data_IF_464064692352
#
_entry.id   IF_464064692352
#
_cell.length_a   1.000
_cell.length_b   1.000
_cell.length_c   1.000
_cell.angle_alpha   90.00
_cell.angle_beta   90.00
_cell.angle_gamma   90.00
#
_symmetry.space_group_name_H-M   'P 1'
#
loop_
_entity.id
_entity.type
_entity.pdbx_description
1 polymer ?
#
# COMPACT_ATOMS: atom_id res chain seq x y z
N UNK A 1 -24.42 0.37 31.24
CA UNK A 1 -24.17 1.36 29.35
C UNK A 1 -23.94 0.64 28.87
N UNK A 2 -23.45 -0.56 28.40
CA UNK A 2 -22.67 -1.47 27.74
C UNK A 2 -22.11 -0.47 26.75
N UNK A 3 -20.97 -0.73 26.67
CA UNK A 3 -19.81 -0.22 25.80
C UNK A 3 -20.36 -0.98 24.32
N UNK A 4 -20.92 -0.31 23.40
CA UNK A 4 -20.71 -1.51 21.86
C UNK A 4 -19.29 -1.13 21.11
N UNK A 5 -18.61 -2.39 21.14
CA UNK A 5 -17.51 -2.76 20.31
C UNK A 5 -17.39 -2.28 18.88
N UNK A 6 -17.46 -1.64 18.41
CA UNK A 6 -17.85 -1.77 16.35
C UNK A 6 -16.24 -2.34 16.71
N UNK A 7 -16.67 -3.79 15.96
CA UNK A 7 -15.38 -4.71 14.97
C UNK A 7 -15.07 -3.85 14.26
N UNK A 8 -13.91 -3.64 13.62
CA UNK A 8 -13.53 -3.11 12.49
C UNK A 8 -12.55 -4.33 12.00
N UNK A 9 -13.32 -4.81 10.75
CA UNK A 9 -12.83 -6.19 10.23
C UNK A 9 -11.83 -5.38 9.19
N UNK A 10 -10.27 -5.49 9.66
CA UNK A 10 -9.14 -5.24 8.88
C UNK A 10 -8.91 -6.28 7.52
N UNK A 11 -9.16 -6.03 6.56
CA UNK A 11 -8.58 -6.98 5.54
C UNK A 11 -7.70 -6.93 5.05
N UNK A 12 -6.37 -8.03 5.09
CA UNK A 12 -5.34 -8.23 4.05
C UNK A 12 -5.86 -8.30 2.87
N UNK A 13 -5.01 -7.02 2.28
CA UNK A 13 -4.98 -6.89 0.57
C UNK A 13 -4.20 -8.28 0.17
N UNK A 14 -4.35 -9.25 -0.91
CA UNK A 14 -4.44 -10.41 -1.31
C UNK A 14 -3.22 -10.27 -1.94
N UNK A 15 -2.02 -9.13 -1.94
CA UNK A 15 -1.09 -9.59 -2.70
C UNK A 15 -0.14 -9.80 -2.11
N UNK A 16 0.16 -11.23 -2.50
CA UNK A 16 1.45 -12.12 -1.69
C UNK A 16 2.69 -12.26 -2.33
N UNK A 17 2.93 -11.25 -3.90
CA UNK A 17 3.78 -11.15 -4.62
C UNK A 17 3.93 -9.72 -5.05
N UNK A 18 5.05 -8.78 -4.55
CA UNK A 18 5.31 -7.26 -4.67
C UNK A 18 5.41 -7.54 -6.10
N UNK A 19 6.30 -7.92 -6.99
CA UNK A 19 6.91 -8.35 -8.23
C UNK A 19 5.63 -8.12 -9.41
N UNK A 20 5.04 -9.33 -8.95
CA UNK A 20 3.83 -9.25 -9.94
C UNK A 20 2.80 -8.30 -9.62
N UNK A 21 2.43 -7.67 -8.89
CA UNK A 21 1.33 -6.39 -8.45
C UNK A 21 2.47 -5.90 -9.55
N UNK A 22 3.64 -5.20 -9.43
CA UNK A 22 4.02 -3.95 -10.25
C UNK A 22 4.20 -4.61 -11.55
N UNK A 23 4.12 -5.77 -11.69
CA UNK A 23 4.00 -5.92 -13.20
C UNK A 23 2.21 -5.52 -13.73
N UNK A 24 1.46 -6.22 -13.13
CA UNK A 24 0.30 -6.06 -13.47
C UNK A 24 -0.52 -4.54 -13.83
N UNK A 25 0.17 -4.01 -12.55
CA UNK A 25 0.42 -2.37 -12.80
C UNK A 25 0.42 -1.65 -14.14
N UNK A 26 2.02 -2.05 -14.70
CA UNK A 26 2.66 -2.27 -15.76
C UNK A 26 1.72 -2.46 -17.00
N UNK A 27 1.39 -3.25 -16.69
CA UNK A 27 0.75 -3.90 -18.33
C UNK A 27 -0.99 -3.51 -17.98
N UNK A 28 -1.60 -2.90 -17.25
CA UNK A 28 -2.49 -2.27 -16.83
C UNK A 28 -2.70 -0.80 -18.01
N UNK A 29 -1.62 -0.36 -17.57
CA UNK A 29 -1.41 0.89 -17.67
C UNK A 29 -1.13 0.80 -19.36
N UNK A 30 0.05 -0.11 -19.87
CA UNK A 30 0.00 -0.45 -21.29
C UNK A 30 -1.21 -0.47 -22.15
N UNK A 31 -1.82 -1.82 -21.63
CA UNK A 31 -3.30 -2.14 -21.82
C UNK A 31 -4.28 -0.45 -22.08
N UNK A 32 -4.47 0.18 -21.21
CA UNK A 32 -5.40 1.30 -21.04
C UNK A 32 -6.43 1.01 -19.94
N UNK A 33 -6.41 0.02 -19.59
CA UNK A 33 -7.60 -0.45 -17.79
C UNK A 33 -7.06 0.47 -17.08
N UNK A 34 -5.93 0.94 -16.88
CA UNK A 34 -5.44 2.22 -16.49
C UNK A 34 -5.61 3.73 -17.24
N UNK A 35 -5.93 4.55 -16.34
CA UNK A 35 -6.27 5.79 -17.35
C UNK A 35 -4.87 6.77 -17.21
N UNK A 36 -4.11 6.78 -18.31
CA UNK A 36 -3.00 7.50 -17.98
C UNK A 36 -2.91 8.44 -16.94
N UNK A 37 -1.59 8.21 -16.33
CA UNK A 37 -1.09 8.56 -14.79
C UNK A 37 -0.25 10.08 -15.27
N UNK A 38 -0.76 11.25 -14.63
CA UNK A 38 0.59 12.36 -14.80
C UNK A 38 1.35 12.25 -13.74
N UNK A 39 0.83 11.44 -12.03
CA UNK A 39 1.56 11.98 -10.81
C UNK A 39 1.12 10.34 -10.92
N UNK A 40 2.44 9.72 -9.40
CA UNK A 40 2.22 8.78 -9.06
C UNK A 40 3.53 8.94 -7.93
N UNK A 41 3.33 8.05 -7.00
CA UNK A 41 4.11 7.49 -5.68
C UNK A 41 3.95 5.95 -5.57
N UNK A 42 4.99 5.44 -4.91
CA UNK A 42 5.34 4.32 -4.82
C UNK A 42 6.47 3.95 -3.47
N UNK A 43 5.56 3.11 -2.40
CA UNK A 43 6.23 3.17 -1.06
C UNK A 43 6.85 1.46 -1.58
N UNK A 44 7.69 0.81 -0.84
CA UNK A 44 8.22 -0.65 -1.06
C UNK A 44 8.59 -0.67 0.83
N UNK A 45 8.68 -1.77 0.94
CA UNK A 45 9.51 -2.46 2.31
C UNK A 45 9.87 -3.40 1.78
N UNK A 46 11.35 -3.73 2.18
CA UNK A 46 11.98 -5.23 2.17
C UNK A 46 11.95 -5.84 3.01
N UNK A 47 12.36 -6.93 3.32
CA UNK A 47 12.14 -8.26 4.42
C UNK A 47 12.71 -7.67 5.67
N UNK A 48 14.07 -6.61 5.51
CA UNK A 48 15.14 -6.12 6.27
C UNK A 48 14.03 -4.51 7.20
N UNK A 49 12.68 -4.42 6.51
CA UNK A 49 12.68 -3.74 7.59
C UNK A 49 12.81 -2.09 6.33
N UNK A 50 13.56 -2.21 5.78
CA UNK A 50 14.26 -0.97 4.78
C UNK A 50 13.32 -0.30 3.81
N UNK A 51 12.94 0.87 3.82
CA UNK A 51 11.78 1.83 2.92
C UNK A 51 12.68 2.69 2.20
N UNK A 52 11.99 1.99 0.90
CA UNK A 52 12.29 2.69 -0.23
C UNK A 52 10.87 3.27 -1.32
N UNK A 53 10.91 4.92 -1.30
CA UNK A 53 9.76 5.46 -1.86
C UNK A 53 10.33 6.08 -3.48
N UNK A 54 9.42 6.38 -4.45
CA UNK A 54 9.49 6.74 -5.34
C UNK A 54 8.69 7.15 -5.89
N UNK A 55 8.71 8.81 -6.40
CA UNK A 55 7.54 9.65 -6.82
C UNK A 55 7.84 10.30 -7.90
N UNK A 56 6.96 9.90 -9.05
CA UNK A 56 6.69 10.76 -10.97
C UNK A 56 5.71 12.33 -10.50
N UNK A 57 6.12 12.86 -11.31
CA UNK A 57 4.89 14.05 -11.86
C UNK A 57 5.09 14.87 -10.77
N UNK A 58 4.14 16.13 -11.11
CA UNK A 58 4.27 17.49 -10.02
C UNK A 58 3.55 16.97 -8.77
N UNK A 59 4.06 17.43 -7.73
CA UNK A 59 3.56 17.16 -6.60
C UNK A 59 3.80 15.89 -6.15
N UNK A 60 4.76 14.91 -6.60
CA UNK A 60 4.42 13.77 -5.73
C UNK A 60 5.44 13.67 -4.32
N UNK A 61 5.89 14.73 -3.88
CA UNK A 61 6.26 14.78 -2.53
C UNK A 61 5.10 14.45 -1.59
N UNK A 62 3.89 15.24 -1.61
CA UNK A 62 2.75 15.28 -1.07
C UNK A 62 1.71 13.67 -1.01
N UNK A 63 2.02 12.97 -2.09
CA UNK A 63 1.68 11.50 -2.71
C UNK A 63 2.52 10.58 -1.31
N UNK A 64 4.06 10.72 -1.80
CA UNK A 64 4.54 10.14 -1.04
C UNK A 64 4.35 10.33 -0.03
N UNK A 65 4.37 11.21 1.06
CA UNK A 65 3.56 11.05 2.52
C UNK A 65 2.55 10.39 2.24
N UNK A 66 1.63 9.92 1.81
CA UNK A 66 0.42 9.41 1.51
C UNK A 66 0.61 8.13 1.58
N UNK A 67 1.42 7.70 0.38
CA UNK A 67 1.98 6.28 0.57
C UNK A 67 2.61 5.84 1.77
N UNK A 68 3.37 6.54 2.20
CA UNK A 68 4.08 5.82 3.53
C UNK A 68 3.08 5.85 4.63
N UNK A 69 2.22 6.92 4.42
CA UNK A 69 1.07 6.37 5.85
C UNK A 69 0.13 4.90 5.22
N UNK A 70 -0.28 4.63 4.67
CA UNK A 70 -0.74 3.22 4.15
C UNK A 70 0.31 2.07 4.14
N UNK A 71 1.94 2.24 4.31
CA UNK A 71 2.80 1.10 4.28
C UNK A 71 2.80 0.93 6.11
N UNK A 72 2.67 2.07 6.53
CA UNK A 72 2.78 2.13 8.23
C UNK A 72 1.60 1.60 8.32
N UNK A 73 0.49 1.71 7.94
CA UNK A 73 -1.03 1.38 8.45
C UNK A 73 -0.81 -0.60 8.02
N UNK A 74 -0.25 -0.63 7.25
CA UNK A 74 -0.47 -1.86 6.66
C UNK A 74 0.69 -2.80 7.49
N UNK A 75 1.89 -2.31 7.86
CA UNK A 75 2.69 -3.03 8.74
C UNK A 75 2.56 -3.10 10.28
N UNK A 76 1.40 -2.01 10.69
CA UNK A 76 1.40 -1.98 11.88
C UNK A 76 -0.41 -3.34 12.03
N UNK A 77 -1.01 -3.29 10.90
CA UNK A 77 -2.09 -4.40 10.86
C UNK A 77 -1.41 -5.81 10.76
N UNK A 78 -0.20 -6.26 10.26
CA UNK A 78 0.54 -6.86 10.37
C UNK A 78 0.73 -7.90 11.43
N UNK A 79 1.48 -6.50 12.63
CA UNK A 79 1.63 -6.64 13.90
C UNK A 79 0.63 -6.92 14.63
N UNK A 80 -0.36 -6.63 14.66
CA UNK A 80 -1.71 -6.53 15.34
C UNK A 80 -1.95 -7.97 15.06
N UNK A 81 -2.03 -8.44 13.58
CA UNK A 81 -2.82 -9.70 13.22
C UNK A 81 -1.57 -10.80 13.24
N UNK A 82 -0.52 -10.87 14.21
CA UNK A 82 0.11 -11.58 14.08
C UNK A 82 0.66 -12.23 15.20
N UNK A 83 -0.47 -11.40 16.46
CA UNK A 83 -0.25 -11.56 18.01
C UNK A 83 -1.70 -12.11 18.23
N UNK A 84 -2.18 -12.26 17.20
CA UNK A 84 -4.21 -13.11 17.66
C UNK A 84 -3.83 -14.57 16.91
N UNK A 85 -2.49 -15.22 16.45
CA UNK A 85 -2.08 -16.88 16.84
C UNK A 85 -1.35 -17.13 18.41
#
# INVERSE_FOLDING_TARGET
MSADLKVVQFQREGWRDAVQALESVIEQLKSGDLSPCEIGALAMMGENGQVEIFGFGPKADDLQVLAMFRLGEASWMDYVLSRED
#
